data_IF_717491755222
#
_entry.id   IF_717491755222
#
_cell.length_a   1.000
_cell.length_b   1.000
_cell.length_c   1.000
_cell.angle_alpha   90.00
_cell.angle_beta   90.00
_cell.angle_gamma   90.00
#
_symmetry.space_group_name_H-M   'P 1'
#
loop_
_entity.id
_entity.type
_entity.pdbx_description
1 polymer ?
#
# COMPACT_ATOMS: atom_id res chain seq x y z
N UNK A 1 -0.37 3.62 1.43
CA UNK A 1 -0.65 3.17 0.23
C UNK A 1 -1.34 2.35 -0.63
N UNK A 2 -2.05 3.02 -1.28
CA UNK A 2 -3.28 1.47 -2.07
C UNK A 2 -3.07 1.79 -3.81
N UNK A 3 -2.34 0.81 -4.20
CA UNK A 3 -2.01 1.17 -5.96
C UNK A 3 -1.70 -0.48 -6.48
N UNK A 4 -2.84 -0.92 -5.94
CA UNK A 4 -3.35 -2.62 -6.56
C UNK A 4 -2.28 -3.70 -5.97
N UNK A 5 -1.92 -4.89 -5.98
CA UNK A 5 -1.30 -5.80 -5.68
C UNK A 5 -0.10 -5.53 -4.31
N UNK A 6 -0.84 -5.57 -3.19
CA UNK A 6 0.18 -5.15 -1.69
C UNK A 6 1.25 -5.93 -2.05
N UNK A 7 1.74 -7.07 -2.61
CA UNK A 7 3.51 -7.41 -2.28
C UNK A 7 3.86 -7.01 -3.65
N UNK A 8 3.87 -6.53 -4.67
CA UNK A 8 4.37 -5.35 -5.65
C UNK A 8 5.26 -3.83 -4.99
N UNK A 9 4.04 -3.57 -4.30
CA UNK A 9 4.62 -2.51 -3.25
C UNK A 9 4.90 -2.55 -1.89
N UNK A 10 4.72 -3.39 -1.77
CA UNK A 10 5.83 -4.05 -0.59
C UNK A 10 7.22 -3.84 -0.70
N UNK A 11 7.67 -4.88 -1.55
CA UNK A 11 8.77 -5.42 -2.35
C UNK A 11 9.73 -3.86 -2.68
N UNK A 12 8.81 -3.08 -3.37
CA UNK A 12 9.55 -1.61 -3.76
C UNK A 12 9.45 -0.92 -2.09
N UNK A 13 8.97 -0.58 -1.38
CA UNK A 13 9.16 0.20 -0.10
C UNK A 13 10.27 -0.74 0.90
N UNK A 14 10.36 -1.69 0.80
CA UNK A 14 11.37 -2.58 1.37
C UNK A 14 12.51 -2.38 1.20
N UNK A 15 12.66 -1.79 -0.22
CA UNK A 15 14.49 -1.82 -0.50
C UNK A 15 14.59 0.04 -0.21
N UNK A 16 13.82 1.08 -0.08
CA UNK A 16 13.76 2.09 -0.01
C UNK A 16 14.26 2.57 1.38
N UNK A 17 15.56 3.63 0.87
CA UNK A 17 16.11 3.87 2.17
C UNK A 17 15.31 5.05 2.89
N UNK A 18 15.96 4.69 4.48
CA UNK A 18 14.45 5.61 5.34
C UNK A 18 13.32 4.96 5.55
N UNK A 19 12.93 3.82 5.09
CA UNK A 19 11.90 2.77 5.48
C UNK A 19 12.30 1.98 6.32
N UNK A 20 11.59 1.71 7.49
CA UNK A 20 12.00 0.97 8.52
C UNK A 20 11.14 -0.39 8.70
N UNK A 21 9.90 -0.14 7.89
CA UNK A 21 9.27 -1.27 8.00
C UNK A 21 8.05 -1.08 6.91
N UNK A 22 7.51 -2.35 6.36
CA UNK A 22 6.39 -2.12 5.34
C UNK A 22 5.18 -2.87 5.79
N UNK A 23 3.95 -2.44 6.03
CA UNK A 23 3.05 -4.02 6.62
C UNK A 23 1.66 -4.14 5.01
N UNK A 24 1.62 -5.34 4.97
CA UNK A 24 0.66 -5.66 4.29
C UNK A 24 -1.18 -5.61 4.53
N UNK A 25 -2.14 -4.60 4.24
CA UNK A 25 -3.24 -4.86 5.29
C UNK A 25 -4.19 -4.03 4.09
N UNK A 26 -5.69 -4.39 4.40
CA UNK A 26 -6.72 -3.95 4.05
C UNK A 26 -7.43 -2.82 4.45
N UNK A 27 -8.17 -1.79 3.82
CA UNK A 27 -8.86 -0.38 3.97
C UNK A 27 -9.75 -0.07 3.21
N UNK A 28 -10.89 0.55 3.84
CA UNK A 28 -11.72 1.49 3.09
C UNK A 28 -12.98 1.11 2.64
N UNK A 29 -13.14 -0.42 2.72
CA UNK A 29 -14.36 -1.11 3.26
C UNK A 29 -15.33 -0.95 4.88
N UNK A 30 -16.09 -1.79 4.48
CA UNK A 30 -16.92 -2.20 5.59
C UNK A 30 -17.22 -3.02 6.26
N UNK A 31 -16.16 -4.49 6.18
CA UNK A 31 -16.60 -5.05 6.58
C UNK A 31 -15.21 -5.34 7.96
N UNK A 32 -15.61 -5.32 9.33
CA UNK A 32 -14.36 -5.54 10.35
C UNK A 32 -13.37 -6.66 10.33
N UNK A 33 -12.14 -6.67 10.35
CA UNK A 33 -11.23 -7.48 10.54
C UNK A 33 -11.38 -8.51 9.18
N UNK A 34 -10.97 -8.23 7.94
CA UNK A 34 -11.68 -9.09 6.72
C UNK A 34 -10.27 -10.06 6.52
N UNK A 35 -10.39 -11.17 6.07
CA UNK A 35 -9.91 -12.10 5.67
C UNK A 35 -9.43 -11.63 3.75
N UNK A 36 -8.30 -12.70 3.87
CA UNK A 36 -7.73 -12.33 2.01
C UNK A 36 -9.33 -12.82 1.17
N UNK A 37 -9.44 -14.05 1.43
CA UNK A 37 -10.54 -14.65 0.58
C UNK A 37 -12.10 -13.85 0.53
N UNK A 38 -12.38 -12.72 1.53
CA UNK A 38 -13.62 -12.08 2.23
C UNK A 38 -13.37 -10.97 0.99
N UNK A 39 -11.82 -10.77 1.25
CA UNK A 39 -11.80 -9.49 0.36
C UNK A 39 -11.35 -9.21 -1.23
N UNK A 40 -11.11 -10.69 -1.26
CA UNK A 40 -11.19 -11.12 -3.00
C UNK A 40 -12.22 -11.47 -3.35
N UNK A 41 -12.94 -11.75 -2.67
CA UNK A 41 -14.90 -11.63 -2.92
C UNK A 41 -15.50 -10.52 -3.90
N UNK A 42 -14.48 -9.25 -3.67
CA UNK A 42 -14.84 -8.05 -3.87
C UNK A 42 -16.13 -7.34 -2.94
N UNK A 43 -16.94 -8.25 -2.10
CA UNK A 43 -17.87 -7.69 -1.15
C UNK A 43 -17.67 -6.77 -0.01
N UNK A 44 -16.56 -6.79 0.43
CA UNK A 44 -16.25 -6.19 2.12
C UNK A 44 -16.31 -4.76 1.42
N UNK A 45 -15.92 -4.60 0.07
CA UNK A 45 -15.35 -2.82 -0.06
C UNK A 45 -14.06 -2.56 0.56
N UNK A 46 -12.79 -2.78 0.98
CA UNK A 46 -11.63 -3.08 0.82
C UNK A 46 -10.66 -3.15 -0.07
N UNK A 47 -9.73 -2.09 -0.32
CA UNK A 47 -8.19 -2.32 -1.00
C UNK A 47 -7.52 -2.63 -0.73
N UNK A 48 -6.60 -3.44 -0.94
CA UNK A 48 -4.76 -3.54 -0.51
C UNK A 48 -4.46 -2.52 -0.41
N UNK A 49 -3.88 -2.32 0.74
CA UNK A 49 -2.93 -1.31 0.79
C UNK A 49 -1.66 -1.79 1.48
N UNK A 50 -0.27 -0.65 1.48
CA UNK A 50 0.95 -0.88 2.31
C UNK A 50 0.75 0.00 3.77
N UNK A 51 1.02 -0.33 4.64
CA UNK A 51 1.03 0.87 5.49
C UNK A 51 3.09 0.59 5.58
N UNK A 52 3.54 1.87 5.40
CA UNK A 52 5.07 2.30 5.60
C UNK A 52 5.64 3.32 6.19
N UNK A 53 6.11 2.68 7.04
CA UNK A 53 7.02 3.20 8.95
C UNK A 53 8.82 3.79 8.22
N UNK A 54 8.52 5.34 7.97
CA UNK A 54 9.66 5.84 7.70
C UNK A 54 10.48 6.72 8.57
N UNK A 55 11.39 7.35 8.74
CA UNK A 55 12.49 8.55 9.18
C UNK A 55 12.08 9.62 7.81
N UNK A 56 11.64 10.53 8.77
CA UNK A 56 11.14 11.73 7.94
C UNK A 56 12.97 12.68 7.92
N UNK A 57 13.83 12.10 8.55
CA UNK A 57 15.07 12.66 8.31
C UNK A 57 15.66 12.26 7.57
N UNK A 58 15.79 11.30 7.32
CA UNK A 58 16.33 10.45 5.47
C UNK A 58 15.21 10.40 4.20
N UNK A 59 13.75 10.25 4.75
CA UNK A 59 13.40 10.62 3.07
C UNK A 59 11.94 11.07 3.49
N UNK A 60 11.70 12.01 2.69
CA UNK A 60 9.98 13.07 2.73
C UNK A 60 9.09 12.20 2.05
N UNK A 61 7.62 12.91 3.01
CA UNK A 61 6.86 11.63 2.14
C UNK A 61 6.55 12.18 0.84
N UNK A 62 6.82 13.41 0.35
CA UNK A 62 7.23 13.86 -0.81
C UNK A 62 7.86 12.52 -2.03
N UNK A 63 9.35 12.55 -1.61
CA UNK A 63 9.65 11.64 -2.27
C UNK A 63 9.00 9.99 -2.27
N UNK A 64 8.62 9.29 -0.93
CA UNK A 64 7.88 8.38 -1.22
C UNK A 64 6.08 8.54 -1.79
N UNK A 65 5.30 9.71 -2.35
CA UNK A 65 4.92 10.03 -3.37
C UNK A 65 5.31 9.66 -4.68
N UNK A 66 6.08 10.21 -5.18
CA UNK A 66 7.32 10.40 -5.82
C UNK A 66 7.16 8.70 -7.07
N UNK A 67 7.68 8.28 -5.55
CA UNK A 67 8.19 6.15 -5.48
C UNK A 67 6.92 5.30 -6.44
N UNK A 68 5.53 5.79 -5.25
CA UNK A 68 4.01 5.40 -5.27
C UNK A 68 3.79 5.64 -6.69
N UNK A 69 3.42 6.81 -7.41
CA UNK A 69 2.98 7.21 -8.68
C UNK A 69 3.81 6.78 -9.90
N UNK A 70 5.47 6.30 -9.52
CA UNK A 70 6.04 5.75 -10.73
C UNK A 70 5.84 4.26 -10.74
N UNK A 71 5.71 3.72 -9.45
CA UNK A 71 5.29 1.93 -9.52
C UNK A 71 4.05 1.36 -9.58
N UNK A 72 2.64 2.05 -9.81
CA UNK A 72 1.39 2.39 -9.98
C UNK A 72 0.79 3.09 -11.28
N UNK A 73 0.10 2.66 -11.95
CA UNK A 73 -0.90 3.39 -12.94
C UNK A 73 -2.32 4.25 -12.10
N UNK A 74 -2.21 5.26 -11.56
CA UNK A 74 -2.98 6.16 -10.69
C UNK A 74 -4.50 6.05 -11.59
N UNK A 75 -4.29 5.76 -13.33
CA UNK A 75 -5.82 6.04 -13.65
C UNK A 75 -6.56 4.77 -14.60
N UNK A 76 -6.36 3.10 -13.40
CA UNK A 76 -6.97 2.40 -13.61
C UNK A 76 -7.63 1.92 -12.53
N UNK A 77 -8.84 1.77 -13.29
CA UNK A 77 -10.25 1.92 -12.13
C UNK A 77 -9.83 0.00 -11.12
N UNK A 78 -9.80 0.53 -10.01
CA UNK A 78 -9.98 -0.34 -9.04
C UNK A 78 -11.47 -1.18 -8.74
#
# INVERSE_FOLDING_TARGET
LGGGCFWCLEAVFELVEGVSRVKSGYVGGAAPNPTYEQVCSGTTGHVEIVQVEYDPGVISFGDLLEIFFVVHDPTTLN
#
